data_IF_142334551432
#
_entry.id   IF_142334551432
#
_cell.length_a   1.000
_cell.length_b   1.000
_cell.length_c   1.000
_cell.angle_alpha   90.00
_cell.angle_beta   90.00
_cell.angle_gamma   90.00
#
_symmetry.space_group_name_H-M   'P 1'
#
loop_
_entity.id
_entity.type
_entity.pdbx_description
1 polymer ?
#
# COMPACT_ATOMS: atom_id res chain seq x y z
N UNK A 1 -6.16 -0.02 -15.89
CA UNK A 1 -6.36 -1.21 -15.46
C UNK A 1 -7.96 -0.91 -16.16
N UNK A 2 -8.53 -0.52 -14.69
CA UNK A 2 -10.10 -0.95 -14.57
C UNK A 2 -10.49 -0.02 -15.54
N UNK A 3 -10.59 1.10 -16.07
CA UNK A 3 -10.89 2.11 -17.17
C UNK A 3 -10.35 1.54 -18.49
N UNK A 4 -9.67 0.76 -19.03
CA UNK A 4 -8.90 -0.29 -20.25
C UNK A 4 -9.93 -1.34 -20.07
N UNK A 5 -9.66 -2.31 -18.92
CA UNK A 5 -10.72 -3.57 -19.32
C UNK A 5 -12.31 -3.46 -19.27
N UNK A 6 -13.07 -2.64 -18.59
CA UNK A 6 -14.38 -1.82 -18.61
C UNK A 6 -14.29 -1.80 -20.31
N UNK A 7 -13.60 -1.10 -21.13
CA UNK A 7 -13.79 -0.95 -22.30
C UNK A 7 -13.66 -1.71 -23.25
N UNK A 8 -12.75 -3.06 -22.99
CA UNK A 8 -12.45 -3.91 -23.94
C UNK A 8 -12.84 -5.46 -23.24
N UNK A 9 -14.09 -5.48 -23.90
CA UNK A 9 -14.86 -7.06 -23.55
C UNK A 9 -14.25 -8.56 -23.47
N UNK A 10 -13.04 -8.51 -24.41
CA UNK A 10 -12.26 -9.37 -24.51
C UNK A 10 -11.35 -9.48 -23.53
N UNK A 11 -10.82 -8.28 -22.82
CA UNK A 11 -9.85 -8.58 -21.41
C UNK A 11 -11.04 -9.09 -20.40
N UNK A 12 -12.27 -8.27 -20.12
CA UNK A 12 -12.96 -8.43 -19.60
C UNK A 12 -13.83 -10.22 -18.98
N UNK A 13 -13.72 -11.07 -20.54
CA UNK A 13 -13.84 -12.21 -20.18
C UNK A 13 -12.74 -13.18 -20.21
N UNK A 14 -11.77 -12.52 -19.77
CA UNK A 14 -10.64 -13.23 -19.81
C UNK A 14 -10.26 -13.41 -17.71
N UNK A 15 -11.55 -12.51 -17.33
CA UNK A 15 -11.34 -12.22 -15.79
C UNK A 15 -12.45 -13.38 -15.05
N UNK A 16 -13.69 -14.61 -15.88
CA UNK A 16 -13.88 -15.57 -15.29
C UNK A 16 -15.51 -15.88 -16.44
N UNK A 17 -16.45 -16.71 -16.57
CA UNK A 17 -17.53 -16.66 -16.73
C UNK A 17 -18.64 -15.46 -16.76
N UNK A 18 -19.22 -14.83 -17.35
CA UNK A 18 -20.26 -14.53 -17.68
C UNK A 18 -21.46 -14.24 -15.82
N UNK A 19 -21.31 -15.39 -15.59
CA UNK A 19 -22.26 -15.97 -14.24
C UNK A 19 -21.13 -15.47 -13.26
N UNK A 20 -20.28 -15.83 -13.42
CA UNK A 20 -19.28 -15.68 -12.33
C UNK A 20 -19.03 -14.22 -12.08
N UNK A 21 -18.99 -13.08 -13.07
CA UNK A 21 -18.49 -11.81 -12.80
C UNK A 21 -19.88 -11.62 -12.32
N UNK A 22 -21.10 -11.80 -12.59
CA UNK A 22 -22.11 -11.36 -12.19
C UNK A 22 -22.49 -11.58 -10.68
N UNK A 23 -21.99 -12.85 -10.41
CA UNK A 23 -21.91 -13.63 -9.21
C UNK A 23 -21.33 -12.52 -8.03
N UNK A 24 -19.65 -12.45 -8.52
CA UNK A 24 -19.17 -11.32 -8.22
C UNK A 24 -19.37 -9.74 -7.68
N UNK A 25 -19.70 -9.23 -8.75
CA UNK A 25 -20.49 -8.40 -8.37
C UNK A 25 -21.62 -7.97 -7.61
N UNK A 26 -22.73 -8.74 -7.69
CA UNK A 26 -23.68 -8.94 -6.52
C UNK A 26 -23.99 -9.28 -5.87
N UNK A 27 -22.87 -10.49 -5.01
CA UNK A 27 -22.75 -10.87 -4.05
C UNK A 27 -20.68 -10.72 -3.27
N UNK A 28 -20.38 -11.65 -3.79
CA UNK A 28 -18.77 -11.76 -3.79
C UNK A 28 -17.78 -10.35 -3.21
N UNK A 29 -18.43 -9.19 -3.84
CA UNK A 29 -17.68 -8.14 -3.64
C UNK A 29 -18.09 -7.87 -1.71
N UNK A 30 -19.36 -7.53 -2.05
CA UNK A 30 -19.72 -6.52 -0.33
C UNK A 30 -19.49 -7.94 0.70
N UNK A 31 -19.26 -9.33 0.35
CA UNK A 31 -19.95 -9.89 1.62
C UNK A 31 -18.37 -10.34 2.05
N UNK A 32 -17.31 -10.09 1.34
CA UNK A 32 -16.01 -10.31 1.34
C UNK A 32 -15.80 -9.01 3.01
N UNK A 33 -16.63 -8.04 3.08
CA UNK A 33 -15.96 -7.21 3.56
C UNK A 33 -17.19 -6.88 5.45
N UNK A 34 -18.28 -7.81 5.24
CA UNK A 34 -19.39 -8.38 6.42
C UNK A 34 -19.05 -9.53 6.79
N UNK A 35 -18.87 -10.46 6.07
CA UNK A 35 -18.97 -11.94 6.19
C UNK A 35 -18.12 -12.41 7.71
N UNK A 36 -16.84 -11.92 8.38
CA UNK A 36 -16.10 -12.32 9.19
C UNK A 36 -16.28 -10.98 10.59
N UNK A 37 -15.69 -11.44 11.67
CA UNK A 37 -15.41 -10.78 12.78
C UNK A 37 -14.77 -10.04 12.20
N UNK A 38 -14.55 -8.79 13.02
CA UNK A 38 -14.13 -7.36 12.71
C UNK A 38 -12.93 -7.53 13.05
N UNK A 39 -12.53 -8.23 14.00
CA UNK A 39 -10.45 -7.98 14.36
C UNK A 39 -9.95 -9.35 13.90
N UNK A 40 -10.73 -10.60 13.29
CA UNK A 40 -9.73 -11.54 12.29
C UNK A 40 -9.79 -10.68 11.42
N UNK A 41 -10.88 -10.76 10.61
CA UNK A 41 -10.90 -9.85 9.42
C UNK A 41 -9.52 -8.79 9.38
N UNK A 42 -9.73 -8.25 9.78
CA UNK A 42 -8.77 -6.82 10.39
C UNK A 42 -7.40 -7.21 10.26
N UNK A 43 -7.08 -8.55 11.48
CA UNK A 43 -5.74 -9.05 11.95
C UNK A 43 -5.22 -9.30 10.18
N UNK A 44 -5.87 -10.19 9.35
CA UNK A 44 -5.73 -10.88 8.22
C UNK A 44 -5.45 -10.15 7.13
N UNK A 45 -6.05 -9.10 6.87
CA UNK A 45 -6.29 -7.50 6.08
C UNK A 45 -4.72 -6.89 6.30
N UNK A 46 -4.95 -6.48 7.42
CA UNK A 46 -3.36 -5.79 7.81
C UNK A 46 -1.41 -6.91 7.90
N UNK A 47 -1.95 -7.92 8.52
CA UNK A 47 -1.08 -8.40 7.76
C UNK A 47 -0.50 -8.99 6.62
N UNK A 48 -1.48 -8.94 5.75
CA UNK A 48 -1.19 -9.07 4.56
C UNK A 48 -0.53 -8.17 3.47
N UNK A 49 -1.45 -6.56 4.01
CA UNK A 49 -0.67 -5.72 3.52
C UNK A 49 0.58 -4.93 3.72
N UNK A 50 1.07 -5.39 5.16
CA UNK A 50 2.10 -5.20 5.78
C UNK A 50 3.17 -6.30 4.96
N UNK A 51 3.02 -7.47 4.67
CA UNK A 51 3.76 -8.65 4.00
C UNK A 51 3.99 -8.41 2.62
N UNK A 52 2.96 -7.50 1.95
CA UNK A 52 3.33 -6.89 0.46
C UNK A 52 4.18 -5.64 0.49
N UNK A 53 4.02 -5.22 1.73
CA UNK A 53 5.08 -3.83 1.93
C UNK A 53 6.62 -4.57 1.64
N UNK A 54 6.76 -5.23 2.87
CA UNK A 54 7.94 -5.74 3.36
C UNK A 54 8.41 -6.52 2.10
N UNK A 55 7.85 -7.17 1.11
CA UNK A 55 8.35 -8.27 0.40
C UNK A 55 8.57 -6.98 -1.02
N UNK A 56 7.83 -5.88 -1.21
CA UNK A 56 7.91 -4.59 -2.18
C UNK A 56 9.50 -4.22 -2.03
N UNK A 57 9.93 -3.77 -0.18
CA UNK A 57 11.03 -3.33 -0.20
C UNK A 57 12.24 -4.02 0.17
N UNK A 58 11.73 -5.30 0.24
CA UNK A 58 13.20 -6.64 -0.01
C UNK A 58 13.34 -7.13 -0.70
N UNK A 59 12.70 -6.88 -1.81
CA UNK A 59 12.79 -7.31 -3.60
C UNK A 59 13.20 -5.94 -4.66
N UNK A 60 13.39 -4.92 -3.62
CA UNK A 60 14.21 -3.96 -4.18
C UNK A 60 15.28 -3.96 -4.92
N UNK A 61 16.14 -4.69 -4.68
CA UNK A 61 17.95 -4.93 -5.49
C UNK A 61 17.05 -5.52 -7.14
N UNK A 62 16.41 -5.79 -7.37
CA UNK A 62 16.11 -6.75 -8.87
C UNK A 62 15.19 -5.05 -9.54
N UNK A 63 14.50 -4.24 -8.95
CA UNK A 63 13.39 -3.19 -9.63
C UNK A 63 12.27 -3.79 -9.77
N UNK A 64 12.32 -5.07 -10.34
CA UNK A 64 11.12 -6.45 -10.99
C UNK A 64 9.99 -6.59 -9.72
N UNK A 65 10.39 -6.36 -9.01
CA UNK A 65 10.00 -7.05 -7.77
C UNK A 65 8.48 -5.77 -7.07
N UNK A 66 9.03 -4.28 -7.12
CA UNK A 66 8.43 -3.96 -6.47
C UNK A 66 7.48 -3.28 -8.19
N UNK A 67 7.94 -3.31 -9.03
CA UNK A 67 7.35 -3.08 -10.36
C UNK A 67 5.97 -4.13 -10.46
N UNK A 68 6.34 -5.29 -10.32
CA UNK A 68 5.26 -6.62 -10.24
C UNK A 68 4.43 -6.45 -8.93
N UNK A 69 4.67 -5.92 -7.83
CA UNK A 69 3.69 -5.80 -6.92
C UNK A 69 2.72 -4.22 -7.04
N UNK A 70 3.23 -3.66 -7.57
CA UNK A 70 2.42 -2.07 -8.26
C UNK A 70 1.49 -2.56 -9.47
N UNK A 71 1.82 -3.56 -9.95
CA UNK A 71 1.15 -4.26 -11.47
C UNK A 71 0.16 -4.67 -10.99
N UNK A 72 0.28 -5.73 -10.19
CA UNK A 72 -0.78 -6.83 -9.11
C UNK A 72 -1.72 -5.60 -8.91
N UNK A 73 -1.38 -4.70 -7.55
CA UNK A 73 -2.14 -3.90 -7.00
C UNK A 73 -3.48 -3.48 -8.21
N UNK A 74 -2.51 -2.69 -8.74
CA UNK A 74 -3.21 -2.09 -10.24
C UNK A 74 -4.49 -2.95 -10.60
N UNK A 75 -3.90 -4.23 -11.25
CA UNK A 75 -4.61 -5.20 -11.94
C UNK A 75 -5.83 -5.46 -10.98
N UNK A 76 -5.27 -6.01 -9.67
CA UNK A 76 -6.58 -6.43 -8.68
C UNK A 76 -7.44 -5.49 -8.46
N UNK A 77 -7.25 -4.33 -8.03
CA UNK A 77 -8.41 -3.22 -8.12
C UNK A 77 -9.12 -2.75 -9.62
N UNK A 78 -8.18 -2.36 -10.68
CA UNK A 78 -8.73 -1.94 -11.63
C UNK A 78 -9.86 -3.28 -12.15
N UNK A 79 -8.91 -4.87 -12.05
CA UNK A 79 -10.15 -5.82 -12.40
C UNK A 79 -11.49 -5.80 -11.71
N UNK A 80 -11.34 -5.51 -10.27
CA UNK A 80 -12.21 -5.54 -9.30
C UNK A 80 -13.85 -4.16 -9.81
N UNK A 81 -13.02 -3.18 -10.29
CA UNK A 81 -13.75 -2.01 -10.82
C UNK A 81 -14.37 -2.35 -11.66
N UNK A 82 -13.98 -2.99 -13.31
CA UNK A 82 -14.31 -2.85 -14.01
C UNK A 82 -15.38 -4.21 -14.01
N UNK A 83 -15.23 -4.84 -13.51
CA UNK A 83 -16.55 -6.12 -12.94
C UNK A 83 -17.62 -5.48 -12.60
N UNK A 84 -17.20 -4.64 -11.25
CA UNK A 84 -18.42 -3.60 -10.42
C UNK A 84 -18.88 -2.39 -11.80
N UNK A 85 -18.60 -2.53 -12.32
CA UNK A 85 -18.91 -1.42 -13.70
C UNK A 85 -19.94 -2.21 -14.54
N UNK A 86 -19.41 -3.01 -15.19
CA UNK A 86 -20.21 -4.79 -16.53
C UNK A 86 -21.60 -4.38 -15.41
N UNK A 87 -21.73 -4.60 -13.96
CA UNK A 87 -23.17 -4.67 -13.62
C UNK A 87 -23.88 -4.10 -13.04
N UNK A 88 -23.43 -2.60 -12.99
CA UNK A 88 -23.74 -1.51 -12.63
C UNK A 88 -23.81 -1.22 -11.11
N UNK A 89 -22.59 -1.95 -10.16
CA UNK A 89 -22.37 -1.87 -8.85
C UNK A 89 -21.06 -1.02 -8.49
N UNK A 90 -20.53 -0.16 -9.29
CA UNK A 90 -19.55 0.72 -9.08
C UNK A 90 -19.61 1.59 -8.46
N UNK A 91 -20.60 2.31 -7.37
CA UNK A 91 -21.38 2.74 -6.25
C UNK A 91 -20.55 2.13 -5.06
N UNK A 92 -21.03 0.61 -5.28
CA UNK A 92 -20.90 -0.26 -4.01
C UNK A 92 -19.37 -0.43 -4.09
N UNK A 93 -18.57 -0.08 -5.07
CA UNK A 93 -17.54 -0.44 -5.07
C UNK A 93 -16.38 0.82 -4.42
N UNK A 94 -16.73 1.79 -4.82
CA UNK A 94 -15.79 2.87 -4.13
C UNK A 94 -16.38 3.32 -2.37
N UNK A 95 -17.69 3.05 -1.98
CA UNK A 95 -18.07 2.44 -0.81
C UNK A 95 -17.58 2.31 0.20
N UNK A 96 -17.34 0.73 -0.76
CA UNK A 96 -16.62 -0.22 0.31
C UNK A 96 -15.24 0.36 0.52
N UNK A 97 -14.29 0.53 -0.94
CA UNK A 97 -12.73 0.58 -0.70
C UNK A 97 -12.26 1.93 -0.46
N UNK A 98 -13.48 3.30 -0.43
CA UNK A 98 -12.75 4.41 -0.51
C UNK A 98 -12.41 4.32 1.20
N UNK A 99 -13.02 4.16 2.53
CA UNK A 99 -13.10 4.14 3.45
C UNK A 99 -11.20 3.91 3.88
N UNK A 100 -11.23 2.95 3.36
CA UNK A 100 -9.07 2.24 3.85
C UNK A 100 -8.53 2.56 2.54
N UNK A 101 -8.78 1.66 1.34
CA UNK A 101 -8.30 1.61 0.44
C UNK A 101 -7.52 2.70 0.06
N UNK A 102 -7.96 4.13 0.06
CA UNK A 102 -7.03 5.31 -0.21
C UNK A 102 -5.94 5.37 0.49
N UNK A 103 -5.71 5.35 2.00
CA UNK A 103 -4.50 5.03 2.62
C UNK A 103 -3.26 3.97 2.31
N UNK A 104 -4.33 3.18 2.18
CA UNK A 104 -3.82 1.70 1.66
C UNK A 104 -3.01 1.44 0.36
N UNK A 105 -3.66 2.13 -0.56
CA UNK A 105 -2.82 2.56 -1.89
C UNK A 105 -1.64 3.06 -1.59
N UNK A 106 -1.96 4.49 -1.18
CA UNK A 106 -1.07 5.44 -1.00
C UNK A 106 0.57 4.70 -0.34
N UNK A 107 0.15 3.73 1.20
CA UNK A 107 1.36 3.09 1.58
C UNK A 107 2.00 2.19 0.43
N UNK A 108 1.52 1.27 -0.44
CA UNK A 108 1.62 0.60 -1.00
C UNK A 108 2.71 1.11 -1.85
N UNK A 109 2.00 1.93 -2.68
CA UNK A 109 2.76 3.02 -3.63
C UNK A 109 4.12 3.49 -3.13
N UNK A 110 4.10 4.34 -1.76
CA UNK A 110 5.65 4.69 -1.17
C UNK A 110 6.69 3.54 -0.39
N UNK A 111 5.83 2.34 -0.68
CA UNK A 111 6.63 1.05 -0.26
C UNK A 111 7.42 0.95 -1.68
N UNK A 112 6.73 0.99 -2.66
CA UNK A 112 7.44 0.87 -4.24
C UNK A 112 8.33 1.61 -4.63
N UNK A 113 7.86 3.28 -4.20
CA UNK A 113 8.53 4.36 -4.42
C UNK A 113 10.34 4.06 -3.57
N UNK A 114 9.98 4.19 -2.29
CA UNK A 114 11.06 3.73 -1.64
C UNK A 114 11.93 2.31 -1.80
N UNK A 115 11.37 1.36 -2.09
CA UNK A 115 12.03 -0.22 -3.10
C UNK A 115 12.93 0.52 -4.18
N UNK A 116 12.17 1.33 -5.01
CA UNK A 116 12.94 1.83 -6.37
C UNK A 116 14.26 2.73 -6.11
N UNK A 117 13.85 3.69 -5.01
CA UNK A 117 15.07 4.06 -4.69
C UNK A 117 16.04 3.97 -4.27
N UNK A 118 15.94 2.42 -3.25
CA UNK A 118 17.13 1.74 -2.94
C UNK A 118 17.53 0.74 -3.97
N UNK A 119 16.33 0.31 -5.25
CA UNK A 119 17.23 -0.11 -6.62
C UNK A 119 18.16 1.09 -7.58
N UNK A 120 17.72 2.10 -7.35
CA UNK A 120 18.80 3.25 -8.05
C UNK A 120 20.24 3.74 -7.37
N UNK A 121 19.68 3.05 -6.20
CA UNK A 121 21.26 3.43 -5.24
C UNK A 121 22.26 2.17 -5.57
N UNK A 122 21.97 1.39 -6.31
CA UNK A 122 22.67 0.07 -6.91
C UNK A 122 23.39 0.79 -7.96
N UNK A 123 22.58 1.67 -8.59
CA UNK A 123 22.52 1.55 -10.34
C UNK A 123 23.51 2.85 -10.38
N UNK A 124 23.17 3.82 -9.50
CA UNK A 124 23.56 5.07 -9.57
C UNK A 124 24.16 5.91 -8.18
N UNK A 125 24.82 4.95 -6.90
CA UNK A 125 25.14 5.61 -5.93
C UNK A 125 25.94 7.05 -5.81
N UNK A 126 26.30 7.67 -6.72
CA UNK A 126 26.77 8.92 -6.68
C UNK A 126 28.39 9.04 -6.36
N UNK A 127 28.61 9.54 -5.68
CA UNK A 127 30.56 9.92 -4.95
C UNK A 127 30.48 8.43 -3.80
N UNK A 128 29.50 7.99 -3.34
CA UNK A 128 29.96 6.55 -2.62
C UNK A 128 29.99 5.29 -3.23
N UNK A 129 30.60 4.48 -2.96
CA UNK A 129 30.89 3.32 -3.29
C UNK A 129 29.62 2.33 -2.82
N UNK A 130 29.38 1.52 -3.85
CA UNK A 130 28.03 0.93 -4.07
C UNK A 130 27.37 0.42 -2.77
N UNK A 131 28.80 -0.62 -1.74
CA UNK A 131 28.18 -1.32 -1.16
C UNK A 131 27.78 -0.30 0.51
N UNK A 132 28.41 1.10 0.38
CA UNK A 132 27.83 2.07 1.24
C UNK A 132 27.01 2.63 1.36
N UNK A 133 26.54 2.94 -0.13
CA UNK A 133 25.34 3.77 -0.73
C UNK A 133 24.30 2.87 0.10
N UNK A 134 24.27 1.86 -0.35
CA UNK A 134 23.22 0.74 -0.08
C UNK A 134 22.86 0.27 1.34
N UNK A 135 24.04 -0.12 1.89
CA UNK A 135 24.16 0.34 3.60
C UNK A 135 23.38 1.28 4.27
N UNK A 136 24.06 2.39 3.96
CA UNK A 136 23.17 4.10 4.21
C UNK A 136 21.70 3.80 3.99
N UNK A 137 21.42 3.66 2.86
CA UNK A 137 19.62 3.33 2.36
C UNK A 137 19.19 2.03 2.74
N UNK A 138 19.75 1.34 3.14
CA UNK A 138 19.08 0.07 3.69
C UNK A 138 19.06 0.34 5.16
N UNK A 139 19.52 0.96 5.72
CA UNK A 139 19.17 1.14 7.09
C UNK A 139 17.61 2.04 7.25
N UNK A 140 17.90 3.59 6.51
CA UNK A 140 16.89 4.44 6.62
C UNK A 140 15.33 3.59 5.92
N UNK A 141 15.54 2.60 5.28
CA UNK A 141 14.34 1.71 4.92
C UNK A 141 13.67 1.32 6.17
N UNK A 142 14.30 0.72 7.10
CA UNK A 142 13.95 0.19 8.30
C UNK A 142 12.66 1.18 9.07
N UNK A 143 13.54 2.79 8.47
CA UNK A 143 12.08 3.96 9.20
C UNK A 143 11.04 3.66 8.33
N UNK A 144 10.93 4.18 7.12
CA UNK A 144 9.95 3.85 5.79
C UNK A 144 9.33 2.51 6.33
N UNK A 145 9.87 1.47 6.27
CA UNK A 145 8.97 -0.03 6.49
C UNK A 145 7.78 0.37 8.09
N UNK A 146 8.81 0.26 8.92
CA UNK A 146 7.94 0.48 10.34
C UNK A 146 6.65 1.99 9.87
N UNK A 147 7.00 2.32 9.54
CA UNK A 147 6.13 4.34 9.33
C UNK A 147 5.05 3.36 8.41
N UNK A 148 5.45 2.55 7.29
CA UNK A 148 4.10 1.82 6.70
C UNK A 148 3.39 0.63 7.13
N UNK A 149 4.06 0.20 8.05
CA UNK A 149 2.92 -0.89 9.10
C UNK A 149 2.33 -0.02 9.56
N UNK A 150 2.66 1.18 10.72
CA UNK A 150 1.80 1.93 11.63
C UNK A 150 0.28 2.19 10.17
N UNK A 151 0.90 2.97 9.24
CA UNK A 151 -0.32 3.17 8.42
C UNK A 151 -0.99 2.54 7.70
N UNK A 152 -0.49 1.28 7.22
CA UNK A 152 -1.29 0.01 7.11
C UNK A 152 -1.89 -0.03 8.22
N UNK A 153 -2.09 -0.25 9.66
CA UNK A 153 -2.44 -0.53 10.36
C UNK A 153 -3.40 0.11 10.17
N UNK A 154 -3.77 1.28 11.01
CA UNK A 154 -4.76 2.43 10.37
C UNK A 154 -5.54 2.24 9.50
N UNK A 155 -5.05 2.15 8.27
CA UNK A 155 -5.78 1.28 7.27
C UNK A 155 -6.38 0.14 7.23
N UNK A 156 -5.73 -0.83 8.10
CA UNK A 156 -6.49 -1.99 8.44
C UNK A 156 -7.78 -1.83 9.64
N UNK A 157 -7.34 -1.20 10.20
CA UNK A 157 -8.70 -1.00 11.42
C UNK A 157 -9.86 -0.33 11.27
N UNK A 158 -9.84 0.79 9.91
CA UNK A 158 -10.62 1.64 9.16
C UNK A 158 -11.59 0.20 8.45
N UNK A 159 -11.06 -0.52 7.96
CA UNK A 159 -11.08 -1.49 7.12
C UNK A 159 -12.39 -2.64 8.04
N UNK A 160 -11.67 -3.30 8.68
CA UNK A 160 -12.17 -4.28 10.04
C UNK A 160 -13.49 -3.40 10.85
N UNK A 161 -13.37 -2.36 11.19
CA UNK A 161 -14.33 -1.59 11.88
C UNK A 161 -15.20 -0.81 11.61
N UNK A 162 -14.54 0.25 10.40
CA UNK A 162 -15.79 1.24 9.73
C UNK A 162 -16.50 0.87 8.36
N UNK A 163 -15.98 0.22 7.38
CA UNK A 163 -16.21 -0.07 6.16
C UNK A 163 -17.41 -1.11 6.57
N UNK A 164 -17.57 -2.37 7.63
CA UNK A 164 -18.38 -2.77 7.75
C UNK A 164 -19.57 -2.22 8.60
N UNK A 165 -19.32 -1.21 9.30
CA UNK A 165 -20.35 -0.69 10.64
C UNK A 165 -21.27 -0.47 9.91
N UNK A 166 -22.61 -0.09 10.71
CA UNK A 166 -23.74 1.05 10.40
C UNK A 166 -23.55 2.61 9.99
N UNK A 167 -22.09 2.52 9.49
CA UNK A 167 -22.29 4.24 9.69
C UNK A 167 -22.76 4.61 8.50
N UNK A 168 -23.15 5.83 8.07
CA UNK A 168 -23.62 6.16 6.32
C UNK A 168 -22.44 6.17 5.88
N UNK A 169 -22.26 6.01 4.81
CA UNK A 169 -21.38 5.90 3.52
C UNK A 169 -20.43 7.43 3.33
N UNK A 170 -21.07 8.77 3.43
CA UNK A 170 -20.19 9.67 3.58
C UNK A 170 -19.42 9.55 5.13
N UNK A 171 -19.86 9.15 5.95
CA UNK A 171 -19.42 9.25 7.33
C UNK A 171 -17.51 8.35 6.59
N UNK A 172 -17.89 7.17 6.25
CA UNK A 172 -16.94 6.41 5.97
C UNK A 172 -16.31 7.04 5.41
N UNK A 173 -16.59 7.73 4.21
CA UNK A 173 -15.68 7.81 3.35
C UNK A 173 -14.75 9.05 3.97
N UNK A 174 -15.50 10.06 4.79
CA UNK A 174 -14.57 11.24 5.67
C UNK A 174 -13.47 11.02 6.43
N UNK A 175 -13.68 9.41 6.79
CA UNK A 175 -12.86 8.89 7.82
C UNK A 175 -11.73 8.61 7.27
N UNK A 176 -12.10 7.97 6.15
CA UNK A 176 -10.56 7.45 4.97
C UNK A 176 -9.96 9.07 4.23
N UNK A 177 -11.00 9.94 4.29
CA UNK A 177 -9.62 11.02 3.70
C UNK A 177 -9.32 12.15 4.70
N UNK A 178 -10.07 11.95 6.08
CA UNK A 178 -9.23 12.54 7.09
C UNK A 178 -7.64 11.41 7.53
N UNK A 179 -7.72 10.28 7.51
CA UNK A 179 -6.64 9.05 7.55
C UNK A 179 -5.36 9.66 6.47
N UNK A 180 -6.05 9.48 5.14
CA UNK A 180 -5.27 10.11 4.07
C UNK A 180 -4.64 11.16 4.44
N UNK A 181 -5.53 12.73 5.04
CA UNK A 181 -5.20 13.88 4.85
C UNK A 181 -4.14 14.04 6.06
N UNK A 182 -4.06 13.49 6.96
CA UNK A 182 -2.90 13.36 8.26
C UNK A 182 -1.89 12.56 7.59
N UNK A 183 -1.93 11.63 7.38
CA UNK A 183 -0.75 10.96 6.16
C UNK A 183 0.28 12.29 5.72
N UNK A 184 -1.00 12.73 4.74
CA UNK A 184 0.16 13.64 4.18
C UNK A 184 0.38 14.82 4.55
N UNK A 185 -0.48 14.94 5.99
CA UNK A 185 0.02 16.43 6.65
C UNK A 185 1.27 16.00 7.21
N UNK A 186 1.59 14.85 7.95
CA UNK A 186 3.15 14.29 8.52
C UNK A 186 4.35 14.22 7.60
N UNK A 187 3.77 13.97 6.12
CA UNK A 187 4.79 13.58 5.27
C UNK A 187 5.41 15.02 5.13
N UNK A 188 4.46 15.79 4.55
CA UNK A 188 4.50 17.44 4.24
C UNK A 188 5.41 18.15 4.82
N UNK A 189 4.70 18.25 5.94
CA UNK A 189 4.90 19.03 7.45
C UNK A 189 6.18 18.18 8.17
N UNK A 190 6.15 17.56 8.73
CA UNK A 190 6.48 16.90 9.46
C UNK A 190 8.35 16.27 9.07
N UNK A 191 8.05 15.41 7.94
CA UNK A 191 9.00 15.07 6.90
C UNK A 191 9.80 15.90 6.65
N UNK A 192 9.33 17.16 5.85
CA UNK A 192 9.90 18.20 4.79
C UNK A 192 10.66 19.26 6.02
N UNK A 193 10.26 19.40 7.49
CA UNK A 193 10.83 19.95 8.62
C UNK A 193 12.18 18.71 8.43
N UNK A 194 12.41 17.54 8.75
CA UNK A 194 13.66 16.74 9.39
C UNK A 194 14.07 16.53 7.96
N UNK A 195 13.64 16.87 6.80
CA UNK A 195 14.67 16.68 5.74
C UNK A 195 15.79 17.89 6.10
N UNK A 196 14.79 18.95 5.44
CA UNK A 196 15.56 20.27 5.80
C UNK A 196 16.79 20.53 6.57
N UNK A 197 16.18 19.54 8.24
CA UNK A 197 17.20 19.85 9.22
C UNK A 197 18.46 18.74 8.75
N UNK A 198 18.30 18.24 7.47
CA UNK A 198 19.20 17.33 6.89
C UNK A 198 19.37 15.65 7.81
N UNK A 199 18.17 15.37 8.23
CA UNK A 199 17.79 13.87 8.48
C UNK A 199 17.79 13.07 7.22
N UNK A 200 18.28 12.17 7.21
CA UNK A 200 18.13 10.89 6.07
C UNK A 200 17.34 9.73 5.97
N UNK A 201 16.91 9.25 7.63
CA UNK A 201 16.60 8.26 7.86
C UNK A 201 17.44 7.31 8.48
N UNK A 202 18.65 7.68 7.96
CA UNK A 202 19.41 6.47 8.64
C UNK A 202 20.10 6.80 10.31
N UNK A 203 20.61 5.74 10.92
CA UNK A 203 21.21 5.79 12.30
C UNK A 203 22.37 6.94 12.40
N UNK A 204 22.21 7.13 13.58
CA UNK A 204 23.17 8.26 13.59
C UNK A 204 24.10 7.55 13.95
N UNK A 205 25.81 8.79 14.02
CA UNK A 205 27.48 8.09 13.82
C UNK A 205 27.50 7.07 15.18
N UNK A 206 26.96 8.19 16.33
CA UNK A 206 27.01 7.37 17.48
C UNK A 206 26.64 5.72 17.68
N UNK A 207 25.60 4.99 16.59
CA UNK A 207 24.86 4.06 16.48
C UNK A 207 25.38 3.17 15.30
N UNK A 208 26.27 3.86 14.97
CA UNK A 208 26.74 3.38 13.55
C UNK A 208 28.50 2.52 14.17
N UNK A 209 29.02 3.54 14.68
CA UNK A 209 30.35 2.98 15.24
C UNK A 209 29.80 1.92 16.66
N UNK A 210 28.86 1.89 17.43
CA UNK A 210 28.12 0.47 18.38
C UNK A 210 28.26 -0.20 17.77
N UNK A 211 27.72 -0.44 16.57
CA UNK A 211 27.40 -1.32 15.55
C UNK A 211 28.94 -2.08 14.92
N UNK A 212 29.73 -1.16 14.69
CA UNK A 212 30.96 -1.78 14.10
C UNK A 212 31.79 -2.05 15.31
N UNK A 213 31.76 -2.17 16.72
CA UNK A 213 32.85 -1.90 17.51
C UNK A 213 31.81 -3.92 18.29
N UNK A 214 30.62 -3.81 17.98
CA UNK A 214 30.34 -5.23 17.90
C UNK A 214 30.76 -6.19 17.18
N UNK A 215 30.57 -6.06 16.12
CA UNK A 215 31.11 -6.65 14.85
C UNK A 215 32.82 -6.82 14.37
N UNK A 216 33.72 -6.91 15.43
CA UNK A 216 35.22 -7.48 15.23
C UNK A 216 35.17 -8.17 16.51
#
# INVERSE_FOLDING_TARGET
VGFYTAGHPEVLAQMGSDADRQQYAETAFASYYSENPSLSFFGRVWTNNAWVAAITIAGSFTGVVPLYVQYQNAVGAGGAAAIMHEFGYLDIFFQLIAPHGLLELTAVWVAGGAAFKLFWTTLAPGPRSRMRAMAEEGRAMFGVALGLVLVLLVSGIIEGFVTGSALPWGAKIVIGVVALAGFWAYVLAAGRRAWRAGYTGDVGEDAREAIAATSG
#
